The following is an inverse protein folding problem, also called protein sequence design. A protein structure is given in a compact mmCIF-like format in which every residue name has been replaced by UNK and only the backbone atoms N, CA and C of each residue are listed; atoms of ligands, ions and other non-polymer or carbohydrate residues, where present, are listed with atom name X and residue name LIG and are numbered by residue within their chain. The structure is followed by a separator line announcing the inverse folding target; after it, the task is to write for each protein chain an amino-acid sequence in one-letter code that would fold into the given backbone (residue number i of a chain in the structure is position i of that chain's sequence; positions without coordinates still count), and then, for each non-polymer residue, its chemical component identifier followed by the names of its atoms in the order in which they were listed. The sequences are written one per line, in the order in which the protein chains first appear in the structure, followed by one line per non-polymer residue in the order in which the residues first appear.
data_IF_513035669822
#
_entry.id   IF_513035669822
#
_cell.length_a   1.000
_cell.length_b   1.000
_cell.length_c   1.000
_cell.angle_alpha   90.00
_cell.angle_beta   90.00
_cell.angle_gamma   90.00
#
_symmetry.space_group_name_H-M   'P 1'
#
loop_
_entity.id
_entity.type
_entity.pdbx_description
1 polymer ?
#
# COMPACT_ATOMS: atom_id res chain seq x y z
N UNK A 1 10.99 -29.27 23.82
CA UNK A 1 11.02 -28.18 23.77
C UNK A 1 11.22 -27.40 22.84
N UNK A 2 10.72 -27.38 21.72
CA UNK A 2 11.33 -26.56 20.57
C UNK A 2 11.40 -25.34 20.97
N UNK A 3 12.65 -24.39 20.96
CA UNK A 3 13.05 -23.20 21.13
C UNK A 3 12.58 -22.49 19.68
N UNK A 4 11.47 -21.34 20.07
CA UNK A 4 11.30 -20.46 18.88
C UNK A 4 12.62 -20.06 17.82
N UNK A 5 12.85 -20.45 16.67
CA UNK A 5 14.28 -20.05 15.95
C UNK A 5 13.80 -18.37 15.77
N UNK A 6 14.15 -17.86 16.59
CA UNK A 6 13.63 -16.11 16.20
C UNK A 6 14.90 -15.55 15.57
N UNK A 7 14.94 -15.29 14.48
CA UNK A 7 15.86 -14.45 13.69
C UNK A 7 16.15 -13.03 14.64
N UNK A 8 17.50 -12.76 14.66
CA UNK A 8 17.61 -11.55 14.88
C UNK A 8 18.71 -10.98 14.40
N UNK A 9 18.46 -9.79 13.61
CA UNK A 9 19.36 -9.12 12.89
C UNK A 9 18.51 -7.99 12.06
N UNK A 10 19.34 -6.78 11.11
CA UNK A 10 18.98 -5.93 10.43
C UNK A 10 18.19 -6.70 9.22
N UNK A 11 18.11 -5.64 8.06
CA UNK A 11 17.59 -5.96 6.64
C UNK A 11 18.23 -6.79 5.96
N UNK A 12 19.64 -6.01 6.14
CA UNK A 12 20.81 -7.16 5.37
C UNK A 12 20.93 -8.54 5.69
N UNK A 13 21.40 -8.46 6.98
CA UNK A 13 21.23 -10.01 7.48
C UNK A 13 20.18 -10.87 7.47
N UNK A 14 18.60 -9.87 7.30
CA UNK A 14 17.36 -10.76 6.98
C UNK A 14 17.44 -11.57 5.73
N UNK A 15 17.53 -10.37 4.66
CA UNK A 15 17.77 -10.88 2.97
C UNK A 15 18.75 -11.84 2.83
N UNK A 16 20.29 -12.04 3.72
CA UNK A 16 21.22 -12.82 3.24
C UNK A 16 20.45 -14.46 4.05
N UNK A 17 20.09 -14.11 5.29
CA UNK A 17 19.07 -15.57 6.19
C UNK A 17 17.74 -16.11 5.20
N UNK A 18 17.13 -15.02 4.68
CA UNK A 18 16.44 -15.58 3.63
C UNK A 18 16.70 -16.17 2.61
N UNK A 19 17.79 -15.86 1.97
CA UNK A 19 18.53 -16.43 0.56
C UNK A 19 19.22 -17.56 0.76
N UNK A 20 19.39 -18.13 2.18
CA UNK A 20 20.19 -18.90 2.78
C UNK A 20 18.69 -20.32 3.51
N UNK A 21 17.42 -19.85 3.39
CA UNK A 21 16.20 -21.05 3.54
C UNK A 21 16.79 -20.82 5.24
N UNK A 22 17.16 -19.64 6.18
CA UNK A 22 16.74 -20.25 7.42
C UNK A 22 15.91 -20.17 7.63
N UNK A 23 15.85 -21.14 8.96
CA UNK A 23 13.88 -21.39 9.03
C UNK A 23 13.19 -20.50 10.35
N UNK A 24 13.89 -19.62 10.61
CA UNK A 24 13.26 -18.57 11.38
C UNK A 24 12.85 -17.27 10.67
N UNK A 25 13.81 -16.76 9.81
CA UNK A 25 13.84 -15.64 8.35
C UNK A 25 12.64 -15.28 7.94
N UNK A 26 11.52 -16.05 7.41
CA UNK A 26 10.10 -16.16 6.92
C UNK A 26 8.93 -15.66 8.02
N UNK A 27 9.47 -15.77 9.02
CA UNK A 27 8.84 -15.47 10.32
C UNK A 27 9.23 -13.66 10.76
N UNK A 28 10.48 -14.01 10.43
CA UNK A 28 11.03 -12.35 11.02
C UNK A 28 10.72 -11.85 9.98
N UNK A 29 10.67 -12.15 8.59
CA UNK A 29 10.04 -11.33 7.55
C UNK A 29 8.59 -10.69 7.82
N UNK A 30 8.25 -11.48 7.91
CA UNK A 30 6.58 -11.44 7.83
C UNK A 30 6.09 -10.33 9.11
N UNK A 31 6.85 -10.84 11.05
CA UNK A 31 6.69 -10.19 11.95
C UNK A 31 6.85 -8.49 11.67
N UNK A 32 8.28 -8.48 11.08
CA UNK A 32 8.61 -7.18 10.96
C UNK A 32 7.79 -6.19 9.64
N UNK A 33 7.39 -6.39 8.97
CA UNK A 33 6.68 -5.73 7.56
C UNK A 33 5.47 -6.65 7.33
N UNK A 34 4.44 -7.38 8.13
CA UNK A 34 3.04 -7.55 7.88
C UNK A 34 2.43 -6.03 7.67
N UNK A 35 2.58 -5.17 9.05
CA UNK A 35 2.10 -4.25 9.14
C UNK A 35 1.89 -3.03 7.96
N UNK A 36 3.28 -3.17 7.19
CA UNK A 36 3.62 -1.75 6.32
C UNK A 36 2.96 -2.82 4.78
N UNK A 37 3.11 -3.75 4.86
CA UNK A 37 2.49 -4.87 3.10
C UNK A 37 1.34 -4.32 3.57
N UNK A 38 -0.25 -4.82 4.34
CA UNK A 38 -1.44 -4.41 4.37
C UNK A 38 -1.38 -3.05 4.36
N UNK A 39 -0.83 -1.87 4.91
CA UNK A 39 -1.14 -0.67 4.46
C UNK A 39 -0.86 -0.48 2.86
N UNK A 40 0.44 -0.68 2.38
CA UNK A 40 0.63 -0.84 0.63
C UNK A 40 -1.04 -1.57 -0.12
N UNK A 41 -1.32 -2.65 0.21
CA UNK A 41 -2.22 -3.27 0.17
C UNK A 41 -3.64 -2.60 0.02
N UNK A 42 -3.75 -2.15 0.92
CA UNK A 42 -4.78 -1.01 1.54
C UNK A 42 -5.02 0.02 1.33
N UNK A 43 -4.20 0.37 0.47
CA UNK A 43 -4.09 1.73 -0.56
C UNK A 43 -4.23 1.13 -2.35
N UNK A 44 -4.12 0.16 -2.15
CA UNK A 44 -4.58 -0.39 -4.24
C UNK A 44 -5.74 -0.61 -4.00
N UNK A 45 -6.37 -1.75 -2.80
CA UNK A 45 -7.46 -2.08 -2.97
C UNK A 45 -8.92 -1.03 -2.37
N UNK A 46 -8.49 -0.45 -1.46
CA UNK A 46 -9.39 -0.17 -0.32
C UNK A 46 -9.46 -1.17 0.44
N UNK A 47 -10.66 -0.80 1.45
CA UNK A 47 -11.45 -1.76 2.33
C UNK A 47 -12.08 -3.21 1.32
N UNK A 48 -10.96 -4.07 1.35
CA UNK A 48 -11.51 -5.22 0.65
C UNK A 48 -11.86 -6.27 1.68
N UNK A 49 -12.29 -7.44 1.12
CA UNK A 49 -12.17 -8.86 2.12
C UNK A 49 -11.37 -9.75 1.66
N UNK A 50 -10.91 -9.45 0.50
CA UNK A 50 -9.55 -10.36 0.34
C UNK A 50 -8.23 -9.82 0.29
N UNK A 51 -8.26 -8.42 1.23
CA UNK A 51 -7.09 -7.94 1.51
C UNK A 51 -6.25 -9.23 2.35
N UNK A 52 -6.29 -10.03 3.38
CA UNK A 52 -5.36 -10.98 3.93
C UNK A 52 -5.01 -12.02 3.00
N UNK A 53 -5.97 -12.55 2.31
CA UNK A 53 -5.59 -13.34 0.96
C UNK A 53 -4.06 -12.40 0.04
N UNK A 54 -3.90 -11.16 -0.10
CA UNK A 54 -3.66 -10.58 -0.94
C UNK A 54 -2.57 -10.41 0.08
N UNK A 55 -2.43 -10.41 1.40
CA UNK A 55 -1.18 -10.14 1.89
C UNK A 55 -0.30 -11.28 2.57
N UNK A 56 -1.60 -12.49 2.42
CA UNK A 56 -0.92 -14.06 2.14
C UNK A 56 0.47 -14.14 0.82
N UNK A 57 -0.80 -14.02 -0.31
CA UNK A 57 0.13 -14.14 -1.57
C UNK A 57 1.25 -13.14 -1.91
N UNK A 58 1.34 -11.87 -1.05
CA UNK A 58 2.44 -10.91 -1.33
C UNK A 58 3.61 -12.23 -0.58
N UNK A 59 3.59 -12.03 0.85
CA UNK A 59 4.29 -13.10 1.34
C UNK A 59 5.24 -14.72 0.59
N UNK A 60 3.98 -15.34 0.66
CA UNK A 60 4.35 -16.31 -0.52
C UNK A 60 5.61 -16.02 -1.92
N UNK A 61 4.69 -14.72 -2.20
CA UNK A 61 4.99 -14.31 -3.85
C UNK A 61 6.74 -13.94 -3.27
N UNK A 62 6.80 -13.29 -2.70
CA UNK A 62 8.07 -12.35 -1.89
C UNK A 62 9.15 -13.97 -1.64
N UNK A 63 8.78 -14.57 -0.22
CA UNK A 63 9.71 -16.06 -0.45
C UNK A 63 10.25 -16.75 -1.49
N UNK A 64 9.46 -16.69 -2.38
CA UNK A 64 9.73 -17.25 -3.45
C UNK A 64 10.63 -16.35 -4.92
N UNK A 65 10.54 -15.34 -4.35
CA UNK A 65 11.29 -14.05 -5.50
C UNK A 65 12.11 -13.64 -4.81
N UNK A 66 12.95 -14.07 -3.44
CA UNK A 66 13.49 -13.53 -2.61
C UNK A 66 14.91 -12.75 -3.56
N UNK A 67 15.56 -13.96 -3.86
CA UNK A 67 16.91 -14.49 -4.58
C UNK A 67 17.05 -13.21 -5.88
N UNK A 68 15.47 -12.56 -5.99
CA UNK A 68 15.91 -11.56 -7.13
C UNK A 68 16.26 -9.42 -6.73
N UNK A 69 15.83 -9.84 -5.59
CA UNK A 69 16.45 -8.76 -4.27
C UNK A 69 17.64 -8.52 -4.42
N UNK A 70 18.74 -7.66 -5.41
CA UNK A 70 20.05 -7.24 -5.46
C UNK A 70 20.68 -6.57 -4.41
N UNK A 71 19.75 -5.37 -4.00
CA UNK A 71 20.10 -4.63 -2.98
C UNK A 71 19.45 -4.77 -1.37
N UNK A 72 20.10 -5.06 -0.73
CA UNK A 72 18.89 -5.66 0.40
C UNK A 72 18.60 -4.34 1.31
N UNK A 73 19.21 -3.33 0.90
CA UNK A 73 18.66 -1.58 1.79
C UNK A 73 17.73 -1.39 1.22
N UNK A 74 17.18 -2.33 0.20
CA UNK A 74 15.74 -1.38 -0.57
C UNK A 74 15.17 -2.44 -0.26
N UNK A 75 14.87 -3.12 1.12
CA UNK A 75 13.89 -4.54 1.15
C UNK A 75 12.51 -3.96 0.92
N UNK A 76 12.61 -3.16 1.90
CA UNK A 76 10.82 -2.12 2.31
C UNK A 76 10.32 -1.55 0.92
N UNK A 77 10.90 -1.46 -0.04
CA UNK A 77 10.54 -0.61 -1.69
C UNK A 77 10.23 -1.91 -1.90
N UNK A 78 10.86 -3.12 -2.19
CA UNK A 78 10.82 -4.11 -3.25
C UNK A 78 9.81 -4.92 -2.40
N UNK A 79 9.25 -4.92 -1.18
CA UNK A 79 7.98 -5.49 -0.65
C UNK A 79 6.92 -4.87 -0.91
N UNK A 80 7.01 -3.63 -1.16
CA UNK A 80 6.03 -2.69 -1.72
C UNK A 80 5.27 -2.96 -2.61
N UNK A 81 6.50 -3.34 -3.59
CA UNK A 81 6.69 -3.79 -5.29
C UNK A 81 5.74 -4.83 -5.34
N UNK A 82 5.87 -5.76 -4.35
CA UNK A 82 5.48 -7.40 -4.48
C UNK A 82 3.74 -7.49 -4.22
N UNK A 83 3.82 -6.42 -3.18
CA UNK A 83 2.06 -6.08 -2.54
C UNK A 83 1.09 -5.72 -3.99
N UNK A 84 2.04 -4.19 -4.19
CA UNK A 84 1.41 -3.71 -5.41
C UNK A 84 1.20 -4.25 -6.42
N UNK A 85 1.85 -5.39 -7.60
CA UNK A 85 1.74 -6.37 -8.22
C UNK A 85 0.66 -7.52 -7.77
N UNK A 86 0.79 -7.96 -6.49
CA UNK A 86 -0.13 -9.10 -5.94
C UNK A 86 -1.74 -8.57 -6.25
N UNK A 87 -1.87 -7.32 -5.70
CA UNK A 87 -3.17 -6.89 -5.40
C UNK A 87 -3.95 -6.30 -6.86
N UNK A 88 -2.80 -5.54 -8.20
CA UNK A 88 -3.30 -5.50 -9.09
C UNK A 88 -3.50 -6.79 -9.68
N UNK A 89 -2.73 -7.72 -9.53
CA UNK A 89 -3.14 -8.87 -10.23
C UNK A 89 -4.86 -9.37 -9.88
N UNK A 90 -4.94 -9.23 -8.68
CA UNK A 90 -6.44 -9.78 -8.18
C UNK A 90 -7.54 -8.98 -9.23
N UNK A 91 -7.26 -7.49 -8.81
CA UNK A 91 -8.14 -6.54 -9.40
C UNK A 91 -8.12 -6.74 -11.06
N UNK A 92 -7.18 -6.91 -11.39
CA UNK A 92 -7.11 -7.58 -13.37
C UNK A 92 -8.15 -8.86 -13.30
N UNK A 93 -7.93 -9.61 -12.14
CA UNK A 93 -8.81 -10.95 -12.08
C UNK A 93 -10.20 -10.35 -12.10
N UNK A 94 -10.71 -9.66 -11.29
CA UNK A 94 -11.73 -9.04 -11.15
C UNK A 94 -12.46 -8.24 -12.11
N UNK A 95 -11.90 -7.78 -12.61
CA UNK A 95 -12.30 -6.90 -14.28
C UNK A 95 -12.68 -8.15 -15.31
N UNK A 96 -11.67 -8.82 -15.17
CA UNK A 96 -12.14 -10.13 -16.26
C UNK A 96 -12.95 -10.88 -16.06
N UNK A 97 -13.57 -11.20 -14.92
CA UNK A 97 -15.09 -11.93 -14.49
C UNK A 97 -15.79 -11.04 -14.40
N UNK A 98 -15.72 -9.56 -14.00
CA UNK A 98 -16.53 -8.78 -14.07
C UNK A 98 -17.23 -8.78 -15.63
N UNK A 99 -16.53 -8.71 -16.62
CA UNK A 99 -16.59 -9.22 -18.00
C UNK A 99 -17.79 -9.97 -18.16
N UNK A 100 -17.59 -11.12 -17.70
CA UNK A 100 -18.14 -12.48 -17.64
C UNK A 100 -19.49 -12.45 -17.19
N UNK A 101 -19.38 -11.29 -16.09
CA UNK A 101 -20.60 -11.25 -15.19
C UNK A 101 -21.52 -10.52 -15.58
N UNK A 102 -21.63 -9.95 -16.76
CA UNK A 102 -22.66 -8.84 -17.11
C UNK A 102 -24.17 -9.37 -16.59
N UNK A 103 -24.13 -9.99 -15.76
CA UNK A 103 -26.03 -10.74 -15.65
C UNK A 103 -26.09 -11.29 -14.51
N UNK A 104 -25.22 -11.35 -13.33
CA UNK A 104 -25.80 -11.31 -12.26
C UNK A 104 -24.88 -10.01 -11.01
N UNK A 105 -26.52 -9.79 -10.31
CA UNK A 105 -26.15 -8.27 -9.07
C UNK A 105 -25.64 -9.13 -7.94
N UNK A 106 -25.28 -7.43 -7.10
CA UNK A 106 -24.65 -7.26 -5.74
C UNK A 106 -23.65 -7.53 -5.55
N UNK A 107 -22.44 -7.06 -4.94
CA UNK A 107 -21.85 -7.02 -4.19
C UNK A 107 -22.18 -5.86 -2.88
N UNK A 108 -22.43 -6.53 -1.77
CA UNK A 108 -22.35 -5.62 -0.79
C UNK A 108 -20.80 -5.00 -0.47
N UNK A 109 -20.96 -4.06 0.10
CA UNK A 109 -19.74 -2.75 0.35
C UNK A 109 -20.03 -3.37 1.70
N UNK A 110 -18.94 -3.95 2.34
CA UNK A 110 -18.76 -4.51 3.16
C UNK A 110 -17.72 -3.01 4.40
N UNK A 111 -18.34 -2.26 5.00
CA UNK A 111 -17.04 -1.09 5.52
C UNK A 111 -16.39 -1.87 6.56
N UNK A 112 -14.96 -1.85 5.81
CA UNK A 112 -13.87 -2.49 6.87
C UNK A 112 -13.09 -0.82 7.59
N UNK A 113 -13.62 -0.41 8.87
CA UNK A 113 -12.67 0.62 9.39
C UNK A 113 -10.99 -0.02 9.61
N UNK A 114 -10.48 1.15 9.32
CA UNK A 114 -9.49 0.93 9.70
C UNK A 114 -9.10 1.10 11.09
N UNK A 115 -7.90 0.28 11.66
CA UNK A 115 -7.72 0.14 12.94
C UNK A 115 -6.94 1.86 13.48
N UNK A 116 -7.45 2.98 13.14
CA UNK A 116 -6.17 3.87 13.40
C UNK A 116 -6.26 4.16 14.99
N UNK A 117 -5.30 4.48 15.17
CA UNK A 117 -4.92 5.04 16.72
C UNK A 117 -5.32 6.39 16.62
N UNK A 118 -6.70 6.66 16.14
CA UNK A 118 -6.94 8.41 16.64
C UNK A 118 -7.14 8.58 17.81
N UNK A 119 -6.86 9.66 18.48
CA UNK A 119 -6.62 9.98 19.98
C UNK A 119 -8.25 10.67 20.36
N UNK A 120 -8.50 11.35 19.04
CA UNK A 120 -9.95 12.31 19.20
C UNK A 120 -10.98 11.63 18.05
N UNK A 121 -12.60 11.49 18.46
CA UNK A 121 -13.47 11.81 17.05
C UNK A 121 -13.27 12.33 16.13
N UNK A 122 -12.19 13.58 16.07
CA UNK A 122 -12.31 14.81 15.35
C UNK A 122 -11.27 14.41 14.68
N UNK A 123 -10.22 13.45 14.67
CA UNK A 123 -9.11 12.94 13.92
C UNK A 123 -9.22 11.59 13.52
N UNK A 124 -10.51 10.94 13.63
CA UNK A 124 -10.66 9.83 13.36
C UNK A 124 -11.88 10.26 11.80
N UNK A 125 -12.32 11.08 12.36
CA UNK A 125 -13.75 11.77 10.96
C UNK A 125 -12.74 12.62 9.67
N UNK A 126 -11.19 13.20 10.51
CA UNK A 126 -10.30 13.80 9.17
C UNK A 126 -9.76 12.27 8.78
N UNK A 127 -9.32 11.44 9.26
CA UNK A 127 -8.93 10.22 8.67
C UNK A 127 -10.06 9.46 7.84
N UNK A 128 -10.90 9.34 8.05
CA UNK A 128 -11.88 8.69 7.09
C UNK A 128 -12.17 9.50 6.12
N UNK A 129 -12.65 11.17 5.95
CA UNK A 129 -12.28 11.97 5.06
C UNK A 129 -11.48 11.74 4.17
N UNK A 130 -10.06 11.88 4.73
CA UNK A 130 -8.76 11.34 3.40
C UNK A 130 -9.34 10.40 2.41
N UNK A 131 -9.58 9.70 3.17
CA UNK A 131 -9.49 8.01 3.03
C UNK A 131 -10.61 7.90 1.27
N UNK A 132 -11.92 8.52 1.95
CA UNK A 132 -12.80 8.78 0.70
C UNK A 132 -12.15 9.52 -0.10
N UNK A 133 -11.45 10.41 0.36
CA UNK A 133 -11.31 11.32 -1.20
C UNK A 133 -10.01 10.44 -1.85
N UNK A 134 -9.32 9.45 -1.17
CA UNK A 134 -8.27 8.91 -1.96
C UNK A 134 -9.18 7.49 -2.73
N UNK A 135 -10.39 6.82 -1.83
CA UNK A 135 -10.85 5.83 -2.70
C UNK A 135 -11.60 6.48 -4.02
N UNK A 136 -12.04 7.51 -4.29
CA UNK A 136 -12.08 7.95 -5.16
C UNK A 136 -11.52 8.82 -6.03
N UNK A 137 -10.15 8.46 -6.03
CA UNK A 137 -9.27 8.87 -6.91
C UNK A 137 -9.36 7.02 -7.97
N UNK A 138 -8.77 7.89 -9.43
CA UNK A 138 -7.99 6.75 -10.38
C UNK A 138 -7.32 6.19 -9.59
N UNK A 139 -7.80 4.33 -9.97
CA UNK A 139 -6.40 3.54 -9.24
C UNK A 139 -4.78 3.70 -9.17
N UNK A 140 -4.18 4.01 -10.57
CA UNK A 140 -2.98 3.93 -10.96
C UNK A 140 -2.55 5.95 -10.05
N UNK A 141 -3.01 7.24 -9.80
CA UNK A 141 -3.34 8.10 -9.09
C UNK A 141 -3.14 7.73 -7.87
N UNK A 142 -4.57 7.23 -7.33
CA UNK A 142 -3.88 6.90 -5.48
C UNK A 142 -3.08 5.98 -5.38
N UNK A 143 -2.66 5.03 -5.80
CA UNK A 143 -1.33 4.61 -5.77
C UNK A 143 -0.11 5.45 -5.15
N UNK A 144 -0.24 6.04 -6.47
CA UNK A 144 0.98 6.94 -6.42
C UNK A 144 1.02 8.32 -5.43
N UNK A 145 0.41 8.56 -5.10
CA UNK A 145 0.27 9.51 -4.12
C UNK A 145 -0.01 8.76 -3.05
N UNK A 146 -0.15 7.77 -2.96
CA UNK A 146 -0.72 7.22 -1.42
C UNK A 146 1.38 6.51 -0.92
N UNK A 147 1.76 6.19 -1.98
CA UNK A 147 3.22 5.97 -1.98
C UNK A 147 4.35 6.93 -1.61
N UNK A 148 3.71 8.10 -2.56
CA UNK A 148 4.40 9.27 -1.98
C UNK A 148 4.76 9.86 -0.70
N UNK A 149 3.17 10.09 -0.63
CA UNK A 149 2.59 10.66 0.70
C UNK A 149 2.79 10.38 1.87
N UNK A 150 1.93 9.13 2.09
CA UNK A 150 1.44 8.18 3.04
C UNK A 150 2.33 7.25 3.71
N UNK A 151 3.10 6.50 2.46
CA UNK A 151 4.29 5.52 2.85
C UNK A 151 5.64 6.31 2.60
N UNK A 152 5.46 7.46 2.42
CA UNK A 152 7.03 8.61 2.17
C UNK A 152 8.28 8.39 1.45
N UNK A 153 7.98 7.12 -0.04
CA UNK A 153 8.66 6.68 -0.65
C UNK A 153 9.17 8.51 -1.49
N UNK A 154 10.08 8.07 -2.56
CA UNK A 154 10.87 9.26 -3.15
C UNK A 154 10.19 8.69 -4.41
N UNK A 155 10.27 9.93 -5.55
CA UNK A 155 9.64 9.36 -6.85
C UNK A 155 10.91 8.37 -7.91
N UNK A 156 11.72 7.84 -7.56
CA UNK A 156 12.57 6.70 -7.89
C UNK A 156 11.76 5.44 -7.21
N UNK A 157 11.67 5.58 -5.84
CA UNK A 157 10.85 4.40 -5.16
C UNK A 157 9.50 3.95 -5.79
N UNK A 158 8.63 5.33 -6.40
CA UNK A 158 7.51 4.79 -6.73
C UNK A 158 7.58 4.42 -8.08
N UNK A 159 8.79 5.05 -8.65
CA UNK A 159 8.68 4.54 -10.01
C UNK A 159 9.06 3.40 -10.14
N UNK A 160 9.73 3.01 -9.16
CA UNK A 160 10.60 1.21 -8.96
C UNK A 160 9.62 0.39 -8.70
N UNK A 161 8.14 0.90 -7.53
CA UNK A 161 7.33 -0.06 -7.28
C UNK A 161 6.46 0.03 -7.71
N UNK A 162 5.72 0.75 -8.72
CA UNK A 162 4.65 1.15 -9.87
C UNK A 162 4.75 0.74 -11.14
N UNK A 163 6.04 -0.30 -11.10
CA UNK A 163 6.61 -0.53 -12.62
C UNK A 163 6.63 0.53 -13.79
N UNK A 164 7.03 1.58 -13.30
CA UNK A 164 6.78 3.14 -14.72
C UNK A 164 7.66 4.12 -14.92
N UNK A 165 7.70 4.25 -15.77
CA UNK A 165 8.83 5.68 -15.55
C UNK A 165 8.68 7.16 -14.54
N UNK A 166 9.86 7.27 -14.30
CA UNK A 166 9.66 8.81 -13.00
C UNK A 166 8.48 9.90 -14.13
N UNK A 167 8.60 9.83 -15.61
CA UNK A 167 7.89 10.69 -15.89
C UNK A 167 6.21 10.37 -15.09
N UNK A 168 5.98 9.22 -15.98
CA UNK A 168 4.86 8.49 -15.33
C UNK A 168 3.94 9.06 -14.13
N UNK A 169 5.05 9.30 -13.00
CA UNK A 169 5.05 9.18 -11.98
C UNK A 169 4.58 10.29 -11.41
N UNK A 170 5.37 11.17 -11.66
CA UNK A 170 5.23 12.65 -11.47
C UNK A 170 3.65 13.14 -12.58
N UNK A 171 3.27 12.83 -13.31
CA UNK A 171 2.10 13.13 -13.65
C UNK A 171 0.98 12.49 -12.85
N UNK A 172 1.20 11.17 -12.89
CA UNK A 172 0.42 11.05 -11.80
C UNK A 172 0.22 11.30 -10.26
N UNK A 173 0.99 11.67 -9.70
CA UNK A 173 1.37 12.27 -8.69
C UNK A 173 0.31 13.35 -9.06
N UNK A 174 0.94 14.49 -9.77
CA UNK A 174 0.16 15.80 -9.98
C UNK A 174 -0.88 15.76 -10.33
N UNK A 175 -1.66 14.69 -10.93
CA UNK A 175 -3.22 15.25 -11.12
C UNK A 175 -3.61 14.15 -9.83
N UNK A 176 -3.08 13.27 -9.39
CA UNK A 176 -3.68 12.63 -8.01
C UNK A 176 -4.04 14.50 -7.02
N UNK A 177 -2.96 15.08 -6.69
CA UNK A 177 -2.91 16.23 -6.27
C UNK A 177 -4.00 17.36 -6.61
N UNK A 178 -3.96 17.38 -7.80
CA UNK A 178 -5.23 18.06 -8.23
C UNK A 178 -6.75 17.66 -7.37
N UNK A 179 -7.14 16.50 -8.35
CA UNK A 179 -7.76 15.81 -7.94
C UNK A 179 -8.63 15.95 -6.26
N UNK A 180 -7.41 15.39 -5.76
CA UNK A 180 -7.56 15.62 -3.93
C UNK A 180 -8.35 16.50 -3.70
N UNK A 181 -7.28 17.89 -3.60
CA UNK A 181 -7.60 18.63 -3.67
C UNK A 181 -8.59 19.71 -3.75
N UNK A 182 -9.35 19.44 -4.48
CA UNK A 182 -10.48 19.60 -5.28
C UNK A 182 -11.59 18.79 -4.70
N UNK A 183 -11.73 17.64 -4.26
CA UNK A 183 -12.42 17.20 -3.42
C UNK A 183 -12.60 17.30 -2.44
N UNK A 184 -11.28 17.54 -1.21
CA UNK A 184 -10.85 17.88 0.17
C UNK A 184 -11.60 19.02 0.61
N UNK A 185 -11.61 20.22 -0.54
CA UNK A 185 -12.15 20.91 -0.39
C UNK A 185 -13.63 21.72 -0.25
N UNK A 186 -14.19 20.17 -0.56
CA UNK A 186 -15.79 20.36 -0.64
C UNK A 186 -16.19 19.28 0.78
N UNK A 187 -14.99 19.33 1.52
CA UNK A 187 -15.22 18.37 2.41
C UNK A 187 -14.79 18.85 4.11
N UNK A 188 -15.94 19.44 4.75
CA UNK A 188 -15.65 20.34 6.05
C UNK A 188 -14.67 20.13 6.86
N UNK A 189 -14.50 18.49 6.95
CA UNK A 189 -13.55 17.90 7.93
C UNK A 189 -11.94 18.00 7.34
N UNK A 190 -11.89 18.29 6.49
CA UNK A 190 -10.44 18.34 5.48
C UNK A 190 -10.31 20.04 5.41
N UNK A 191 -11.41 20.46 4.89
CA UNK A 191 -11.18 22.01 4.51
C UNK A 191 -10.51 23.35 5.53
N UNK A 192 -10.88 22.67 6.93
CA UNK A 192 -10.08 23.58 7.80
C UNK A 192 -9.03 22.74 7.97
N UNK A 193 -8.18 21.89 7.78
CA UNK A 193 -7.09 21.42 7.86
C UNK A 193 -6.13 21.87 6.64
N UNK A 194 -6.70 21.68 5.29
CA UNK A 194 -5.88 22.58 4.17
C UNK A 194 -5.86 24.47 4.42
N UNK A 195 -6.48 24.89 4.91
CA UNK A 195 -6.42 26.43 5.18
C UNK A 195 -5.04 26.63 6.15
N UNK A 196 -4.81 25.47 6.87
CA UNK A 196 -3.63 25.51 7.70
C UNK A 196 -2.27 25.39 7.18
N UNK A 197 -2.65 24.33 6.02
CA UNK A 197 -1.17 24.30 5.62
C UNK A 197 -1.43 24.04 4.29
N UNK A 198 -0.52 25.40 3.68
CA UNK A 198 0.05 25.78 2.31
C UNK A 198 1.48 24.95 2.16
N UNK A 199 2.11 23.62 3.11
CA UNK A 199 3.46 23.31 3.30
C UNK A 199 3.34 21.77 2.12
N UNK A 200 2.15 21.87 1.27
CA UNK A 200 2.83 20.52 0.38
C UNK A 200 3.58 21.11 -0.90
N UNK A 201 4.24 21.98 -0.91
CA UNK A 201 4.81 22.56 -2.14
C UNK A 201 6.48 22.92 -1.84
N UNK A 202 6.90 22.30 -1.16
CA UNK A 202 8.22 22.65 -0.86
C UNK A 202 9.03 21.20 0.14
N UNK A 203 8.79 20.19 -0.56
CA UNK A 203 9.06 18.80 -0.39
C UNK A 203 9.64 17.92 -1.37
#
# INVERSE_FOLDING_TARGET
MVLPLSFVGDDVALVKALKANHPGAKAALFDRYSSHVERVIYHVLGIDPESQDVLHDSFVGAFGAIHTLNDPTALKAWLSRVAVLTARKLLRSRSRRSWLRLFVDDVQEQRYEPVVLAHSAEELQTVRATYEVLNSLPLEERIAFSLRYIEGMDLLEVASTCAVSLATVKRRIRKAEERFMRMAARRPALAEHLKGENQWQDR
#
